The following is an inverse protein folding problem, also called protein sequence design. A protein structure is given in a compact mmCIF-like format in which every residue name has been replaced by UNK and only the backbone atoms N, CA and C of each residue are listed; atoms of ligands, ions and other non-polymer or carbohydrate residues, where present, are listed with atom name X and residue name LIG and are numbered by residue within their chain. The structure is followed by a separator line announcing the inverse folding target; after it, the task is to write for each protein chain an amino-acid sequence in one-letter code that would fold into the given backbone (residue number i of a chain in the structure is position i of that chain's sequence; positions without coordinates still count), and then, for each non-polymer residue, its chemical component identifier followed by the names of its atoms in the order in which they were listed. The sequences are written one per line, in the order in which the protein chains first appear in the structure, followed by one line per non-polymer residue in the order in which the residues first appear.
data_IF_416095746291
#
_entry.id   IF_416095746291
#
_cell.length_a   1.000
_cell.length_b   1.000
_cell.length_c   1.000
_cell.angle_alpha   90.00
_cell.angle_beta   90.00
_cell.angle_gamma   90.00
#
_symmetry.space_group_name_H-M   'P 1'
#
loop_
_entity.id
_entity.type
_entity.pdbx_description
1 polymer ?
#
# COMPACT_ATOMS: atom_id res chain seq x y z
N UNK A 1 16.71 13.15 1.59
CA UNK A 1 15.84 12.32 2.69
C UNK A 1 17.31 11.30 3.18
N UNK A 2 17.35 11.01 4.61
CA UNK A 2 17.62 10.37 5.33
C UNK A 2 17.72 9.13 5.17
N UNK A 3 18.90 8.12 5.09
CA UNK A 3 18.35 6.81 4.34
C UNK A 3 17.41 6.22 6.15
N UNK A 4 17.52 6.91 7.13
CA UNK A 4 16.11 6.39 8.14
C UNK A 4 14.58 6.59 7.39
N UNK A 5 14.98 7.21 7.18
CA UNK A 5 13.16 7.94 6.09
C UNK A 5 12.95 7.03 5.18
N UNK A 6 14.04 6.93 4.38
CA UNK A 6 13.90 5.74 3.34
C UNK A 6 13.47 4.31 3.53
N UNK A 7 14.01 3.88 4.92
CA UNK A 7 13.84 2.79 5.52
C UNK A 7 12.26 2.87 6.18
N UNK A 8 11.73 3.85 6.99
CA UNK A 8 10.33 3.65 7.04
C UNK A 8 9.74 3.60 6.39
N UNK A 9 9.87 4.97 5.41
CA UNK A 9 8.46 4.48 4.12
C UNK A 9 8.71 3.37 3.79
N UNK A 10 10.04 1.96 3.22
CA UNK A 10 10.13 1.25 2.99
C UNK A 10 8.85 0.07 3.86
N UNK A 11 9.34 0.34 5.00
CA UNK A 11 8.40 -1.02 5.78
C UNK A 11 7.16 -0.22 6.29
N UNK A 12 6.43 0.73 6.15
CA UNK A 12 5.64 1.18 5.96
C UNK A 12 4.29 0.62 4.60
N UNK A 13 4.97 0.79 3.37
CA UNK A 13 4.65 0.77 2.18
C UNK A 13 4.78 -0.92 2.05
N UNK A 14 5.85 -2.28 2.85
CA UNK A 14 5.69 -3.66 3.04
C UNK A 14 4.75 -3.89 4.11
N UNK A 15 4.36 -3.03 4.99
CA UNK A 15 2.95 -3.57 5.93
C UNK A 15 1.76 -3.05 5.38
N UNK A 16 1.57 -1.73 5.01
CA UNK A 16 0.19 -1.62 4.05
C UNK A 16 0.64 -2.74 2.66
N UNK A 17 1.10 -3.29 2.30
CA UNK A 17 1.55 -4.33 1.41
C UNK A 17 0.77 -5.53 1.82
N UNK A 18 1.49 -6.28 2.79
CA UNK A 18 0.98 -7.33 3.58
C UNK A 18 -0.55 -6.94 3.90
N UNK A 19 -0.60 -6.45 4.39
CA UNK A 19 -2.29 -6.05 4.98
C UNK A 19 -3.23 -6.03 3.82
N UNK A 20 -3.20 -5.84 2.51
CA UNK A 20 -4.27 -6.14 1.70
C UNK A 20 -3.94 -7.26 1.16
N UNK A 21 -2.98 -7.94 0.89
CA UNK A 21 -2.71 -9.16 0.25
C UNK A 21 -3.27 -10.39 1.21
N UNK A 22 -3.16 -9.96 2.49
CA UNK A 22 -3.98 -10.78 3.89
C UNK A 22 -5.26 -10.32 3.54
N UNK A 23 -6.14 -9.25 3.33
CA UNK A 23 -7.36 -8.87 3.30
C UNK A 23 -7.94 -9.86 1.90
N UNK A 24 -6.94 -9.70 0.65
CA UNK A 24 -7.39 -10.82 -0.45
C UNK A 24 -7.61 -12.30 0.05
N UNK A 25 -6.22 -12.50 0.68
CA UNK A 25 -6.65 -14.41 0.81
C UNK A 25 -7.26 -14.65 1.71
N UNK A 26 -7.91 -13.74 2.71
CA UNK A 26 -8.95 -14.20 3.64
C UNK A 26 -10.26 -14.22 2.82
N UNK A 27 -10.84 -12.76 1.79
CA UNK A 27 -11.90 -12.91 1.07
C UNK A 27 -12.20 -14.34 0.21
N UNK A 28 -10.75 -14.34 -0.31
CA UNK A 28 -10.95 -15.42 -1.22
C UNK A 28 -11.10 -17.04 -0.98
N UNK A 29 -10.31 -17.35 0.63
CA UNK A 29 -10.55 -18.44 1.10
C UNK A 29 -12.66 -18.69 1.67
N UNK A 30 -12.72 -17.53 2.37
CA UNK A 30 -14.25 -17.83 2.26
C UNK A 30 -15.09 -18.00 1.67
N UNK A 31 -14.89 -17.27 0.21
CA UNK A 31 -15.94 -17.26 -0.71
C UNK A 31 -15.54 -18.85 -1.37
N UNK A 32 -14.31 -19.62 -1.16
CA UNK A 32 -14.44 -20.96 -2.09
C UNK A 32 -14.92 -21.60 -0.38
N UNK A 33 -14.34 -21.82 0.67
CA UNK A 33 -15.53 -22.12 1.68
C UNK A 33 -16.82 -22.21 2.09
N UNK A 34 -17.21 -20.89 1.89
CA UNK A 34 -18.62 -20.69 1.86
C UNK A 34 -19.60 -20.81 0.62
N UNK A 35 -18.83 -20.28 -0.68
CA UNK A 35 -19.38 -20.25 -1.78
C UNK A 35 -20.80 -19.57 -1.68
N UNK A 36 -20.20 -18.53 -0.60
CA UNK A 36 -21.60 -17.07 -0.37
C UNK A 36 -20.78 -15.83 -0.56
N UNK A 37 -21.62 -14.74 -1.01
CA UNK A 37 -20.89 -13.63 -1.34
C UNK A 37 -20.95 -12.59 -0.06
N UNK A 38 -21.92 -13.39 0.88
CA UNK A 38 -22.68 -11.86 1.56
C UNK A 38 -21.63 -11.80 2.85
N UNK A 39 -21.05 -13.20 3.22
CA UNK A 39 -20.07 -12.86 4.43
C UNK A 39 -18.46 -12.42 3.92
N UNK A 40 -18.20 -12.39 3.17
CA UNK A 40 -17.01 -11.06 3.06
C UNK A 40 -16.85 -10.34 3.66
N UNK A 41 -17.46 -9.47 4.02
CA UNK A 41 -17.56 -7.80 4.97
C UNK A 41 -17.35 -8.51 6.02
N UNK A 42 -18.15 -9.66 6.52
CA UNK A 42 -17.98 -10.02 8.36
C UNK A 42 -16.90 -10.55 8.54
N UNK A 43 -15.91 -11.58 7.29
CA UNK A 43 -14.72 -12.23 7.30
C UNK A 43 -13.44 -10.87 7.22
N UNK A 44 -13.45 -9.67 6.50
CA UNK A 44 -12.39 -8.79 5.92
C UNK A 44 -12.50 -7.51 6.24
N UNK A 45 -14.18 -7.16 6.75
CA UNK A 45 -14.48 -5.86 6.60
C UNK A 45 -13.75 -5.15 7.75
N UNK A 46 -13.47 -5.24 8.83
CA UNK A 46 -12.56 -4.76 9.90
C UNK A 46 -10.93 -4.72 9.57
N UNK A 47 -10.81 -5.90 8.94
CA UNK A 47 -8.82 -5.92 8.32
C UNK A 47 -9.12 -4.58 7.34
N UNK A 48 -9.99 -4.77 6.30
CA UNK A 48 -10.01 -3.05 5.62
C UNK A 48 -10.06 -1.75 5.85
N UNK A 49 -11.59 -1.75 7.30
CA UNK A 49 -11.10 -0.73 8.14
C UNK A 49 -9.83 -0.43 8.66
N UNK A 50 -9.15 -0.81 9.36
CA UNK A 50 -8.12 -0.94 9.53
C UNK A 50 -7.01 -0.66 8.80
N UNK A 51 -6.73 -1.28 7.58
CA UNK A 51 -6.08 -0.64 6.53
C UNK A 51 -6.31 0.46 6.01
N UNK A 52 -7.56 0.73 6.09
CA UNK A 52 -8.41 2.58 5.37
C UNK A 52 -7.08 3.58 6.51
N UNK A 53 -7.71 3.12 7.71
CA UNK A 53 -7.28 4.41 8.88
C UNK A 53 -5.43 4.25 8.51
N UNK A 54 -4.69 3.15 8.67
CA UNK A 54 -3.29 3.19 8.43
C UNK A 54 -2.98 3.98 6.87
N UNK A 55 -4.19 3.42 5.86
CA UNK A 55 -3.91 4.88 4.75
C UNK A 55 -3.69 6.05 4.51
N UNK A 56 -4.55 6.95 6.06
CA UNK A 56 -4.23 8.26 6.53
C UNK A 56 -2.78 8.89 6.37
N UNK A 57 -2.13 7.72 6.88
CA UNK A 57 -0.58 8.23 6.99
C UNK A 57 -0.11 8.81 5.96
N UNK A 58 -0.30 8.51 4.47
CA UNK A 58 0.20 8.71 3.97
C UNK A 58 -0.26 10.29 3.42
N UNK A 59 -1.29 10.63 3.54
CA UNK A 59 -1.80 12.05 3.67
C UNK A 59 -0.65 12.75 4.62
N UNK A 60 -0.44 12.16 5.83
CA UNK A 60 0.66 12.66 6.72
C UNK A 60 1.71 12.86 6.28
N UNK A 61 2.15 12.06 4.99
CA UNK A 61 3.74 11.82 4.72
C UNK A 61 3.49 12.80 3.85
N UNK A 62 2.70 13.39 3.27
CA UNK A 62 2.43 14.32 1.87
C UNK A 62 2.27 15.38 2.64
N UNK A 63 1.57 15.95 3.88
CA UNK A 63 1.42 17.13 4.97
C UNK A 63 2.57 17.61 5.62
N UNK A 64 3.72 16.73 5.69
CA UNK A 64 5.08 16.62 6.81
C UNK A 64 6.01 17.21 5.28
N UNK A 65 5.86 16.92 4.42
CA UNK A 65 7.16 17.20 3.21
C UNK A 65 7.94 16.24 2.89
N UNK A 66 7.46 14.73 3.97
CA UNK A 66 8.50 13.52 3.66
C UNK A 66 8.30 13.14 1.97
N UNK A 67 7.13 13.11 1.32
CA UNK A 67 7.00 12.95 0.12
C UNK A 67 6.56 13.65 -1.10
N UNK A 68 7.23 14.39 -2.38
CA UNK A 68 7.24 15.88 -2.72
C UNK A 68 5.98 15.53 -3.56
N UNK A 69 5.21 14.38 -3.55
CA UNK A 69 3.88 14.22 -4.18
C UNK A 69 3.32 15.29 -3.46
N UNK A 70 2.86 15.96 -2.43
CA UNK A 70 2.34 16.83 -2.17
C UNK A 70 1.02 16.45 -1.47
N UNK A 71 0.30 17.10 -0.75
CA UNK A 71 -0.88 16.27 0.18
C UNK A 71 -2.40 16.01 0.25
N UNK A 72 -2.76 16.94 -1.75
CA UNK A 72 -3.85 17.09 -2.03
C UNK A 72 -4.44 15.98 -2.60
N UNK A 73 -3.70 15.06 -3.66
CA UNK A 73 -3.54 13.74 -4.41
C UNK A 73 -4.12 12.38 -3.14
N UNK A 74 -3.48 12.27 -2.07
CA UNK A 74 -3.06 11.24 -1.67
C UNK A 74 -4.66 11.45 -0.78
N UNK A 75 -4.69 12.53 0.04
CA UNK A 75 -6.53 13.11 0.64
C UNK A 75 -7.27 12.56 -0.18
N UNK A 76 -7.54 12.70 -1.26
CA UNK A 76 -8.51 12.77 -2.41
C UNK A 76 -9.13 11.25 -2.68
N UNK A 77 -7.63 10.60 -2.74
CA UNK A 77 -7.74 9.23 -3.02
C UNK A 77 -7.94 8.42 -1.57
N UNK A 78 -7.68 8.75 -0.33
CA UNK A 78 -7.98 7.94 0.70
C UNK A 78 -9.44 8.38 1.23
N UNK A 79 -9.98 9.64 0.89
CA UNK A 79 -11.46 10.26 0.93
C UNK A 79 -12.17 9.55 0.60
N UNK A 80 -11.74 9.46 -0.85
CA UNK A 80 -12.92 8.68 -1.32
C UNK A 80 -13.28 7.27 -1.46
N UNK A 81 -11.65 6.65 -0.83
CA UNK A 81 -12.23 4.83 -0.27
C UNK A 81 -12.86 4.81 0.87
N UNK A 82 -12.24 5.92 1.97
CA UNK A 82 -12.77 5.54 3.79
C UNK A 82 -14.18 6.70 3.59
N UNK A 83 -14.63 6.79 2.67
CA UNK A 83 -16.24 7.15 2.67
C UNK A 83 -16.66 6.57 2.64
N UNK A 84 -16.78 5.66 1.13
CA UNK A 84 -17.29 4.58 0.95
C UNK A 84 -17.12 3.73 2.09
N UNK A 85 -16.23 2.94 2.21
CA UNK A 85 -15.91 2.13 3.54
C UNK A 85 -16.66 2.26 4.62
N UNK A 86 -16.08 3.49 5.25
CA UNK A 86 -16.78 3.47 7.07
C UNK A 86 -17.88 4.67 6.86
N UNK A 87 -18.38 5.15 6.39
CA UNK A 87 -19.84 5.70 5.93
C UNK A 87 -20.78 5.14 5.64
N UNK A 88 -20.42 4.24 4.55
CA UNK A 88 -21.74 3.37 3.94
C UNK A 88 -21.23 2.28 4.16
N UNK A 89 -20.44 1.22 4.21
CA UNK A 89 -20.93 0.01 4.23
C UNK A 89 -20.66 -0.84 5.84
N UNK A 90 -19.92 0.14 6.51
CA UNK A 90 -19.74 0.02 8.03
C UNK A 90 -21.30 0.38 8.63
N UNK A 91 -21.91 1.89 7.90
CA UNK A 91 -23.42 2.07 8.57
C UNK A 91 -24.72 1.16 7.95
N UNK A 92 -24.66 0.73 7.10
CA UNK A 92 -25.48 -0.09 6.86
C UNK A 92 -25.02 -1.69 6.57
N UNK A 93 -26.01 -2.24 7.27
CA UNK A 93 -25.87 -4.09 6.92
C UNK A 93 -26.59 -4.84 6.22
N UNK A 94 -27.35 -4.03 5.63
CA UNK A 94 -28.44 -4.17 4.40
C UNK A 94 -27.25 -4.54 3.25
N UNK A 95 -26.48 -3.09 3.26
CA UNK A 95 -25.30 -3.02 2.06
C UNK A 95 -23.89 -4.13 2.35
N UNK A 96 -23.74 -4.39 3.10
CA UNK A 96 -22.46 -5.35 3.74
C UNK A 96 -22.46 -7.05 3.36
N UNK A 97 -24.24 -7.24 2.76
CA UNK A 97 -24.43 -8.78 1.82
C UNK A 97 -24.51 -8.37 0.96
N UNK A 98 -24.25 -7.45 0.02
CA UNK A 98 -24.80 -6.80 -1.63
C UNK A 98 -23.41 -7.40 -1.99
N UNK A 99 -23.08 -8.23 -3.21
CA UNK A 99 -22.43 -8.58 -3.65
C UNK A 99 -21.53 -7.29 -4.82
N UNK A 100 -22.36 -6.56 -4.60
CA UNK A 100 -21.53 -5.25 -4.80
C UNK A 100 -20.26 -4.84 -4.32
N UNK A 101 -20.44 -4.97 -2.94
CA UNK A 101 -19.42 -4.87 -1.74
C UNK A 101 -17.92 -5.97 -1.76
N UNK A 102 -18.72 -7.31 -1.82
CA UNK A 102 -17.51 -8.32 -2.44
C UNK A 102 -16.65 -8.31 -3.69
N UNK A 103 -17.18 -7.76 -4.98
CA UNK A 103 -16.65 -7.12 -6.22
C UNK A 103 -15.66 -6.13 -5.80
N UNK A 104 -16.18 -5.03 -4.83
CA UNK A 104 -15.00 -3.56 -4.36
C UNK A 104 -14.15 -4.34 -3.60
N UNK A 105 -14.18 -4.99 -2.90
CA UNK A 105 -13.29 -5.54 -2.13
C UNK A 105 -12.02 -6.07 -2.76
N UNK A 106 -12.47 -7.28 -3.37
CA UNK A 106 -11.64 -8.10 -4.22
C UNK A 106 -11.08 -6.73 -5.10
N UNK A 107 -11.44 -6.59 -5.94
CA UNK A 107 -10.97 -5.31 -7.16
C UNK A 107 -9.86 -4.70 -6.32
N UNK A 108 -10.32 -3.49 -4.82
CA UNK A 108 -9.62 -2.62 -4.30
C UNK A 108 -8.20 -3.93 -3.87
N UNK A 109 -8.77 -5.20 -3.72
CA UNK A 109 -6.86 -6.21 -3.03
C UNK A 109 -6.20 -6.64 -4.17
N UNK A 110 -6.91 -6.56 -5.11
CA UNK A 110 -5.85 -7.17 -6.70
C UNK A 110 -5.75 -6.08 -7.16
N UNK A 111 -6.36 -4.36 -7.24
CA UNK A 111 -5.47 -3.71 -7.58
C UNK A 111 -4.48 -3.02 -6.62
N UNK A 112 -4.32 -3.33 -5.13
CA UNK A 112 -3.23 -2.93 -4.39
C UNK A 112 -2.02 -4.19 -4.55
N UNK A 113 -2.60 -5.31 -4.64
CA UNK A 113 -1.41 -6.28 -5.08
C UNK A 113 -1.08 -6.32 -6.69
N UNK A 114 -1.26 -5.60 -7.57
CA UNK A 114 -0.86 -4.95 -8.91
C UNK A 114 0.26 -4.23 -8.56
N UNK A 115 -0.28 -3.18 -7.57
CA UNK A 115 0.50 -2.24 -7.68
C UNK A 115 1.83 -2.38 -6.40
N UNK A 116 1.47 -3.57 -5.80
CA UNK A 116 2.75 -3.79 -5.23
C UNK A 116 3.75 -4.51 -5.80
N UNK A 117 3.55 -5.29 -6.80
CA UNK A 117 4.81 -5.40 -7.55
C UNK A 117 5.55 -4.52 -8.19
N UNK A 118 4.71 -3.39 -8.61
CA UNK A 118 5.19 -2.15 -9.39
C UNK A 118 5.79 -1.46 -8.08
N UNK A 119 5.93 -1.25 -7.24
CA UNK A 119 6.31 -0.61 -5.97
C UNK A 119 7.37 -1.35 -5.51
N UNK A 120 7.31 -2.53 -5.41
CA UNK A 120 8.42 -3.60 -4.64
C UNK A 120 10.10 -3.51 -5.93
N UNK A 121 9.51 -3.46 -7.23
CA UNK A 121 10.29 -3.42 -8.24
C UNK A 121 10.81 -1.53 -8.19
N UNK A 122 10.27 -1.01 -7.86
CA UNK A 122 10.58 0.66 -8.06
C UNK A 122 11.74 0.95 -6.45
N UNK A 123 10.55 0.35 -5.57
CA UNK A 123 11.59 0.64 -4.41
C UNK A 123 13.25 -0.26 -4.03
N UNK A 124 13.04 -1.61 -4.74
CA UNK A 124 14.25 -2.29 -5.00
C UNK A 124 15.87 -1.38 -5.74
N UNK A 125 14.72 -1.20 -6.94
CA UNK A 125 15.76 -0.71 -8.09
C UNK A 125 16.05 1.06 -7.78
N UNK A 126 15.49 1.80 -6.79
CA UNK A 126 15.78 3.18 -6.14
C UNK A 126 16.94 2.63 -4.73
N UNK A 127 16.35 2.02 -3.99
CA UNK A 127 17.52 1.60 -2.94
C UNK A 127 18.51 1.27 -2.75
N UNK A 128 18.62 0.32 -3.81
CA UNK A 128 20.11 -1.06 -4.05
C UNK A 128 21.11 -0.34 -5.43
N UNK A 129 20.11 0.35 -6.24
CA UNK A 129 21.07 0.94 -7.42
C UNK A 129 22.22 2.24 -6.57
N UNK A 130 21.27 2.83 -5.63
CA UNK A 130 22.11 4.08 -4.87
C UNK A 130 23.17 4.27 -4.58
N UNK A 131 23.48 2.71 -3.65
CA UNK A 131 24.74 2.82 -3.37
C UNK A 131 25.83 2.01 -4.00
N UNK A 132 25.20 1.47 -4.38
CA UNK A 132 26.53 0.19 -6.06
C UNK A 132 27.43 1.45 -6.43
N UNK A 133 26.06 2.31 -7.27
CA UNK A 133 26.37 3.43 -8.35
C UNK A 133 27.43 4.38 -7.45
N UNK A 134 27.31 4.52 -6.19
CA UNK A 134 28.47 5.74 -5.83
C UNK A 134 29.53 5.01 -5.12
N UNK A 135 29.57 3.31 -4.94
CA UNK A 135 30.72 2.93 -4.74
C UNK A 135 31.18 3.05 -5.91
N UNK A 136 30.94 2.66 -6.94
CA UNK A 136 31.40 2.38 -8.64
C UNK A 136 32.19 3.85 -8.98
N UNK A 137 31.13 5.08 -8.88
CA UNK A 137 31.79 5.96 -9.45
C UNK A 137 33.07 6.77 -8.34
N UNK A 138 33.22 6.56 -7.07
CA UNK A 138 33.88 6.87 -6.27
C UNK A 138 35.24 5.65 -6.46
N UNK A 139 34.80 4.34 -6.82
CA UNK A 139 36.04 3.87 -7.18
C UNK A 139 37.00 3.72 -8.55
N UNK A 140 36.33 4.61 -9.43
CA UNK A 140 36.75 4.97 -10.72
C UNK A 140 37.72 6.29 -10.28
N UNK A 141 37.08 7.27 -9.49
CA UNK A 141 38.28 8.31 -9.10
C UNK A 141 38.96 7.73 -8.14
N UNK A 142 39.18 7.08 -7.34
CA UNK A 142 40.14 6.38 -6.43
C UNK A 142 41.22 5.99 -7.44
N UNK A 143 40.48 4.92 -8.73
CA UNK A 143 41.55 4.53 -9.84
C UNK A 143 42.27 5.70 -10.73
N UNK A 144 41.79 6.75 -11.09
CA UNK A 144 42.31 7.56 -11.70
C UNK A 144 43.55 8.63 -10.86
N UNK A 145 43.04 8.57 -9.64
CA UNK A 145 44.19 9.46 -8.64
C UNK A 145 45.19 8.26 -8.41
N UNK A 146 45.18 7.28 -8.24
CA UNK A 146 46.46 6.18 -7.77
C UNK A 146 47.34 6.02 -9.77
N UNK A 147 46.95 6.30 -10.42
CA UNK A 147 48.01 6.56 -11.82
C UNK A 147 48.26 7.93 -12.20
N UNK A 148 48.04 9.07 -11.30
CA UNK A 148 49.24 10.42 -11.09
C UNK A 148 50.27 10.05 -10.15
#
# INVERSE_FOLDING_TARGET
MSALTKLYLFAYNSLQAIGWATAFLIISNNFISTKSLNEAYASAGELICLLQIIGFLEVIHGALGIVPTGVLLPFMQWGGRTHFVLAIVRKITEVQKLPSVFITFVAWSLAEVSFLVIIFIIQTVIVFSWPVCLWLRNATIALHFKME
#
